data_IF_091670235760
#
_entry.id   IF_091670235760
#
_cell.length_a   1.000
_cell.length_b   1.000
_cell.length_c   1.000
_cell.angle_alpha   90.00
_cell.angle_beta   90.00
_cell.angle_gamma   90.00
#
_symmetry.space_group_name_H-M   'P 1'
#
loop_
_entity.id
_entity.type
_entity.pdbx_description
1 polymer ?
#
# COMPACT_ATOMS: atom_id res chain seq x y z
N UNK A 1 26.87 26.26 -6.80
CA UNK A 1 26.08 26.44 -5.36
C UNK A 1 25.45 25.48 -5.30
N UNK A 2 25.47 24.64 -4.24
CA UNK A 2 24.50 23.10 -3.68
C UNK A 2 23.44 23.41 -3.27
N UNK A 3 22.22 22.41 -3.53
CA UNK A 3 20.88 23.02 -2.98
C UNK A 3 20.00 21.41 -2.11
N UNK A 4 19.61 21.81 -1.11
CA UNK A 4 19.03 20.93 -0.19
C UNK A 4 17.87 20.77 -0.48
N UNK A 5 17.18 19.31 -0.19
CA UNK A 5 16.02 18.93 -0.70
C UNK A 5 15.63 18.21 1.12
N UNK A 6 14.79 19.17 1.61
CA UNK A 6 14.23 18.62 3.04
C UNK A 6 12.62 17.80 2.74
N UNK A 7 12.17 16.83 3.44
CA UNK A 7 10.88 16.17 3.34
C UNK A 7 10.23 16.23 4.74
N UNK A 8 8.96 16.51 4.64
CA UNK A 8 8.41 16.34 6.31
C UNK A 8 7.04 16.60 6.49
N UNK A 9 6.59 15.61 7.55
CA UNK A 9 4.89 15.16 7.18
C UNK A 9 4.46 16.26 8.67
N UNK A 10 5.87 17.36 9.15
CA UNK A 10 4.87 18.17 9.86
C UNK A 10 5.48 20.04 9.28
N UNK A 11 4.27 20.94 9.49
CA UNK A 11 5.07 21.81 8.86
C UNK A 11 5.23 22.62 9.76
N UNK A 12 5.63 22.80 10.81
CA UNK A 12 6.35 23.52 12.06
C UNK A 12 7.65 23.67 11.40
N UNK A 13 8.40 23.07 10.79
CA UNK A 13 9.82 23.03 10.32
C UNK A 13 10.52 24.31 9.78
N UNK A 14 9.69 25.34 9.28
CA UNK A 14 9.86 26.77 8.76
C UNK A 14 10.35 28.01 9.77
N UNK A 15 9.95 27.86 10.96
CA UNK A 15 9.87 29.05 11.90
C UNK A 15 11.08 29.53 12.33
N UNK A 16 12.27 28.55 11.74
CA UNK A 16 14.18 28.65 12.55
C UNK A 16 15.05 28.74 11.77
N UNK A 17 14.36 28.52 10.06
CA UNK A 17 15.66 28.74 9.35
C UNK A 17 15.44 29.54 8.38
N UNK A 18 16.54 30.94 7.81
CA UNK A 18 16.08 31.86 6.62
C UNK A 18 15.27 31.76 5.45
N UNK A 19 16.44 31.45 4.65
CA UNK A 19 15.21 31.59 3.49
C UNK A 19 14.94 30.12 2.51
N UNK A 20 13.56 29.57 2.62
CA UNK A 20 13.52 28.27 2.33
C UNK A 20 12.03 28.68 1.29
N UNK A 21 12.06 27.68 0.04
CA UNK A 21 11.00 27.49 -0.30
C UNK A 21 9.91 26.84 0.00
N UNK A 22 8.68 26.42 0.29
CA UNK A 22 8.32 25.58 1.08
C UNK A 22 6.90 25.20 0.31
N UNK A 23 7.33 23.77 -0.41
CA UNK A 23 6.11 22.88 -1.27
C UNK A 23 5.74 22.02 -0.49
N UNK A 24 3.94 22.48 -0.28
CA UNK A 24 2.55 21.59 0.35
C UNK A 24 2.61 20.64 -0.63
N UNK A 25 3.03 19.36 -0.47
CA UNK A 25 2.29 18.43 -1.14
C UNK A 25 0.70 18.25 -0.40
N UNK A 26 -0.35 18.34 -1.81
CA UNK A 26 -1.53 17.97 -1.63
C UNK A 26 -1.74 16.63 -2.20
N UNK A 27 -3.23 16.48 -1.50
CA UNK A 27 -3.63 15.30 -1.98
C UNK A 27 -3.83 14.90 -3.35
N UNK A 28 -4.06 13.53 -4.35
CA UNK A 28 -4.42 13.47 -5.11
C UNK A 28 -5.56 14.40 -5.92
N UNK A 29 -5.96 15.00 -6.71
CA UNK A 29 -7.42 15.28 -7.27
C UNK A 29 -8.12 13.91 -8.00
N UNK A 30 -9.63 13.94 -8.28
CA UNK A 30 -10.18 12.51 -8.92
C UNK A 30 -9.26 12.37 -10.25
N UNK A 31 -8.93 12.94 -10.95
CA UNK A 31 -8.42 12.49 -12.28
C UNK A 31 -6.89 11.92 -11.75
N UNK A 32 -6.13 12.67 -11.01
CA UNK A 32 -5.16 12.07 -10.58
C UNK A 32 -5.09 10.51 -9.76
N UNK A 33 -6.11 10.57 -9.16
CA UNK A 33 -6.72 9.34 -8.28
C UNK A 33 -6.94 8.41 -8.84
N UNK A 34 -8.02 8.45 -10.19
CA UNK A 34 -8.66 7.71 -11.08
C UNK A 34 -7.39 7.04 -11.92
N UNK A 35 -6.94 8.02 -12.27
CA UNK A 35 -5.55 7.23 -13.56
C UNK A 35 -4.54 6.52 -12.76
N UNK A 36 -4.15 7.21 -11.48
CA UNK A 36 -3.22 6.26 -10.56
C UNK A 36 -3.79 4.76 -10.30
N UNK A 37 -5.16 4.18 -9.50
CA UNK A 37 -5.76 3.21 -9.66
C UNK A 37 -6.29 2.27 -10.78
N UNK A 38 -5.98 3.19 -12.29
CA UNK A 38 -6.05 2.23 -13.44
C UNK A 38 -4.48 1.70 -13.33
N UNK A 39 -3.64 2.77 -13.27
CA UNK A 39 -2.38 1.81 -13.68
C UNK A 39 -2.40 0.68 -12.90
N UNK A 40 -2.44 0.70 -11.28
CA UNK A 40 -2.49 -0.06 -10.54
C UNK A 40 -3.36 -1.60 -10.90
N UNK A 41 -4.43 -1.48 -11.27
CA UNK A 41 -5.40 -2.58 -11.27
C UNK A 41 -5.64 -3.51 -12.60
N UNK A 42 -5.23 -2.54 -13.54
CA UNK A 42 -5.01 -3.56 -15.24
C UNK A 42 -3.28 -4.02 -15.20
N UNK A 43 -3.69 -5.27 -16.15
CA UNK A 43 -2.29 -5.96 -15.94
C UNK A 43 -2.19 -5.52 -17.41
N UNK A 44 -0.47 -6.52 -17.48
CA UNK A 44 0.28 -6.06 -19.05
C UNK A 44 -0.64 -6.66 -20.03
N UNK A 45 -1.04 -5.50 -21.08
CA UNK A 45 -1.65 -5.77 -21.87
C UNK A 45 -3.11 -5.43 -21.93
N UNK A 46 -4.17 -5.07 -20.86
CA UNK A 46 -4.92 -4.94 -20.46
C UNK A 46 -5.30 -3.04 -20.30
N UNK A 47 -6.13 -2.44 -21.29
CA UNK A 47 -6.35 -0.73 -20.92
C UNK A 47 -7.45 -0.60 -20.74
N UNK A 48 -7.50 0.72 -20.60
CA UNK A 48 -9.09 1.47 -20.43
C UNK A 48 -10.13 0.99 -21.07
N UNK A 49 -9.90 0.46 -21.68
CA UNK A 49 -11.08 0.24 -22.80
C UNK A 49 -11.84 -1.57 -22.26
N UNK A 50 -10.65 -2.09 -21.71
CA UNK A 50 -11.26 -3.06 -21.08
C UNK A 50 -12.26 -2.93 -19.42
N UNK A 51 -11.70 -2.04 -18.82
CA UNK A 51 -12.49 -1.61 -17.85
C UNK A 51 -13.88 -0.71 -18.24
N UNK A 52 -14.57 -0.60 -19.37
CA UNK A 52 -15.35 0.08 -19.90
C UNK A 52 -16.07 -0.89 -20.43
N UNK A 53 -15.82 -1.94 -21.08
CA UNK A 53 -16.20 -3.25 -21.31
C UNK A 53 -16.71 -4.28 -20.15
N UNK A 54 -15.94 -4.24 -19.04
CA UNK A 54 -16.73 -5.06 -17.92
C UNK A 54 -17.85 -4.31 -17.30
N UNK A 55 -18.13 -2.97 -17.70
CA UNK A 55 -18.83 -2.32 -16.58
C UNK A 55 -18.23 -1.71 -15.41
N UNK A 56 -16.85 -2.10 -15.16
CA UNK A 56 -16.57 -1.71 -14.05
C UNK A 56 -15.92 -0.34 -13.15
N UNK A 57 -15.54 0.45 -14.37
CA UNK A 57 -15.17 1.89 -14.42
C UNK A 57 -16.01 2.66 -12.97
N UNK A 58 -17.86 3.16 -13.54
CA UNK A 58 -18.39 3.54 -12.35
C UNK A 58 -18.08 2.84 -11.15
N UNK A 59 -17.65 1.48 -11.07
CA UNK A 59 -17.46 0.86 -9.28
C UNK A 59 -16.03 1.24 -8.54
N UNK A 60 -15.24 1.27 -10.03
CA UNK A 60 -13.96 1.81 -9.41
C UNK A 60 -13.63 3.77 -9.08
N UNK A 61 -14.88 4.08 -9.78
CA UNK A 61 -14.55 5.79 -9.26
C UNK A 61 -15.25 5.19 -7.87
N UNK A 62 -16.35 4.47 -7.06
CA UNK A 62 -16.55 4.58 -5.96
C UNK A 62 -15.56 4.11 -5.18
N UNK A 63 -14.38 3.37 -5.77
CA UNK A 63 -13.17 2.93 -4.64
C UNK A 63 -12.34 3.99 -4.49
N UNK A 64 -11.96 4.26 -5.50
CA UNK A 64 -10.62 6.01 -5.78
C UNK A 64 -11.98 7.01 -4.91
N UNK A 65 -13.32 7.37 -4.88
CA UNK A 65 -13.41 8.23 -3.61
C UNK A 65 -13.84 7.35 -2.56
N UNK A 66 -13.53 6.39 -2.37
CA UNK A 66 -13.52 6.13 -0.55
C UNK A 66 -11.66 6.30 -0.59
N UNK A 67 -10.89 5.97 -1.14
CA UNK A 67 -9.53 6.51 -1.38
C UNK A 67 -9.05 8.03 -0.76
N UNK A 68 -9.94 9.21 -0.66
CA UNK A 68 -9.61 9.80 -0.49
C UNK A 68 -7.90 10.90 -1.15
N UNK A 69 -8.31 10.36 -2.29
CA UNK A 69 -7.07 11.12 -2.77
C UNK A 69 -5.29 10.64 -2.13
N UNK A 70 -5.41 10.19 -1.70
CA UNK A 70 -4.21 9.27 -1.44
C UNK A 70 -2.87 8.18 -1.78
N UNK A 71 -1.96 8.40 -2.25
CA UNK A 71 -1.37 7.92 -3.08
C UNK A 71 -1.39 6.61 -3.11
N UNK A 72 -0.74 6.10 -1.69
CA UNK A 72 -0.23 5.27 -0.50
C UNK A 72 -1.82 4.50 -0.53
N UNK A 73 -3.06 4.78 -0.28
CA UNK A 73 -3.91 4.19 -0.67
C UNK A 73 -4.75 3.36 -1.43
N UNK A 74 -4.39 4.39 -2.31
CA UNK A 74 -4.99 3.95 -3.90
C UNK A 74 -3.64 2.66 -4.16
N UNK A 75 -2.82 2.96 -4.19
CA UNK A 75 -2.03 1.70 -4.51
C UNK A 75 -2.52 0.14 -4.40
N UNK A 76 -2.45 0.40 -2.58
CA UNK A 76 -3.04 -0.59 -1.23
C UNK A 76 -3.82 -1.26 -1.66
N UNK A 77 -4.94 -0.49 -2.45
CA UNK A 77 -6.87 -1.05 -2.81
C UNK A 77 -6.57 -1.60 -3.89
N UNK A 78 -5.71 -0.65 -4.91
CA UNK A 78 -5.61 -1.00 -6.62
C UNK A 78 -4.94 -2.68 -6.64
N UNK A 79 -3.79 -2.31 -6.00
CA UNK A 79 -3.24 -4.23 -6.13
C UNK A 79 -4.03 -5.17 -5.08
N UNK A 80 -4.56 -4.61 -4.19
CA UNK A 80 -5.67 -5.81 -4.08
C UNK A 80 -6.63 -5.86 -4.99
N UNK A 81 -7.46 -5.06 -5.57
CA UNK A 81 -8.22 -5.38 -6.28
C UNK A 81 -8.20 -6.24 -7.91
N UNK A 82 -6.88 -5.53 -8.02
CA UNK A 82 -6.24 -6.62 -9.14
C UNK A 82 -6.30 -8.56 -9.18
N UNK A 83 -6.02 -8.62 -7.74
CA UNK A 83 -5.98 -10.24 -7.58
C UNK A 83 -7.70 -10.80 -7.67
N UNK A 84 -8.78 -9.86 -8.04
CA UNK A 84 -10.18 -10.26 -7.72
C UNK A 84 -10.23 -10.77 -9.13
N UNK A 85 -11.82 -10.84 -9.86
CA UNK A 85 -12.36 -11.39 -11.04
C UNK A 85 -12.98 -9.69 -11.45
N UNK A 86 -12.67 -9.57 -12.59
CA UNK A 86 -12.63 -7.76 -13.18
C UNK A 86 -14.41 -8.26 -13.43
N UNK A 87 -14.88 -8.05 -12.60
CA UNK A 87 -16.76 -7.83 -12.28
C UNK A 87 -17.06 -7.02 -11.06
N UNK A 88 -17.97 -6.64 -11.53
CA UNK A 88 -19.20 -5.60 -11.07
C UNK A 88 -19.53 -5.91 -9.40
N UNK A 89 -19.65 -7.58 -9.58
CA UNK A 89 -19.87 -7.65 -7.96
C UNK A 89 -18.71 -7.64 -7.10
N UNK A 90 -17.63 -8.16 -7.59
CA UNK A 90 -16.52 -8.37 -6.49
C UNK A 90 -16.20 -6.86 -6.62
N UNK A 91 -15.88 -6.02 -7.28
CA UNK A 91 -15.62 -4.78 -7.02
C UNK A 91 -16.71 -3.92 -6.33
N UNK A 92 -17.71 -4.33 -6.30
CA UNK A 92 -18.89 -3.41 -5.07
C UNK A 92 -19.22 -4.11 -3.90
N UNK A 93 -18.41 -5.23 -3.82
CA UNK A 93 -18.24 -5.71 -2.67
C UNK A 93 -17.54 -4.96 -1.82
N UNK A 94 -16.30 -4.39 -2.23
CA UNK A 94 -14.85 -3.73 -1.70
C UNK A 94 -15.87 -1.96 -1.77
N UNK A 95 -16.21 -1.47 -2.09
CA UNK A 95 -17.23 -0.39 -2.03
C UNK A 95 -17.81 -0.18 -1.19
N UNK A 96 -18.71 -1.49 -0.62
CA UNK A 96 -19.80 -1.75 0.37
C UNK A 96 -19.43 -2.12 1.51
N UNK A 97 -17.54 -2.42 1.63
CA UNK A 97 -17.63 -2.73 3.01
C UNK A 97 -17.51 -1.63 4.28
N UNK A 98 -18.14 -2.98 5.01
CA UNK A 98 -18.23 -2.00 6.22
C UNK A 98 -16.82 -1.12 6.89
N UNK A 99 -15.66 -1.71 6.67
CA UNK A 99 -14.28 -1.96 6.88
C UNK A 99 -13.80 -0.18 6.42
N UNK A 100 -14.58 0.55 5.23
CA UNK A 100 -14.45 1.67 5.26
C UNK A 100 -14.94 2.53 6.48
N UNK A 101 -16.11 2.46 7.17
CA UNK A 101 -16.46 3.45 8.64
C UNK A 101 -15.74 2.71 9.31
N UNK A 102 -14.51 2.29 9.52
CA UNK A 102 -13.67 1.80 11.00
C UNK A 102 -13.42 3.45 11.29
N UNK A 103 -13.78 4.12 12.26
CA UNK A 103 -12.81 4.70 13.08
C UNK A 103 -12.01 3.96 14.16
N UNK A 104 -10.58 4.64 14.36
CA UNK A 104 -9.45 4.03 15.67
C UNK A 104 -9.72 5.43 16.37
N UNK A 105 -9.12 5.26 17.96
CA UNK A 105 -9.22 6.89 18.32
C UNK A 105 -7.80 7.37 18.09
N UNK A 106 -7.05 7.07 17.10
CA UNK A 106 -5.89 7.36 16.18
C UNK A 106 -6.47 8.80 15.72
N UNK A 107 -7.85 8.60 14.77
CA UNK A 107 -8.52 8.87 13.56
C UNK A 107 -8.90 10.16 14.40
N UNK A 108 -9.45 10.15 15.94
CA UNK A 108 -9.84 11.30 16.74
C UNK A 108 -9.16 12.41 16.85
N UNK A 109 -8.50 12.28 17.08
CA UNK A 109 -7.23 13.36 17.47
C UNK A 109 -6.93 14.55 16.25
N UNK A 110 -7.27 15.56 16.36
CA UNK A 110 -6.65 16.63 15.62
C UNK A 110 -5.37 16.40 15.22
N UNK A 111 -4.33 15.34 15.92
CA UNK A 111 -3.47 15.51 15.41
C UNK A 111 -3.16 14.81 14.28
N UNK A 112 -2.15 15.54 13.35
CA UNK A 112 -1.83 15.04 12.30
C UNK A 112 -0.77 13.78 11.95
N UNK A 113 -1.22 12.32 12.62
CA UNK A 113 -0.51 11.23 12.62
C UNK A 113 -1.67 10.54 11.97
N UNK A 114 -1.47 10.00 10.51
CA UNK A 114 -1.94 9.57 9.41
C UNK A 114 -2.57 8.35 9.44
N UNK A 115 -3.13 7.94 11.05
CA UNK A 115 -4.13 6.91 11.01
C UNK A 115 -5.69 6.68 10.81
N UNK A 116 -6.12 7.97 10.38
CA UNK A 116 -7.61 8.07 9.77
C UNK A 116 -8.01 7.58 9.19
N UNK A 117 -7.44 8.02 8.05
CA UNK A 117 -7.79 7.71 6.57
C UNK A 117 -7.05 6.56 5.87
N UNK A 118 -6.14 6.54 5.80
CA UNK A 118 -5.10 4.99 5.22
C UNK A 118 -5.17 3.81 6.01
N UNK A 119 -5.88 3.78 7.13
CA UNK A 119 -6.45 2.10 7.88
C UNK A 119 -7.00 1.49 6.82
N UNK A 120 -8.77 2.22 6.86
CA UNK A 120 -9.20 1.29 6.50
C UNK A 120 -9.06 0.64 4.69
N UNK A 121 -8.11 1.29 4.29
CA UNK A 121 -7.56 1.03 2.75
C UNK A 121 -6.61 -0.28 3.47
N UNK A 122 -5.72 -0.02 3.83
CA UNK A 122 -4.32 -1.10 4.86
C UNK A 122 -5.45 -2.27 5.33
N UNK A 123 -6.42 -1.75 6.09
CA UNK A 123 -6.54 -3.19 6.52
C UNK A 123 -7.90 -3.64 5.82
N UNK A 124 -8.15 -3.63 4.87
CA UNK A 124 -8.61 -4.03 3.58
C UNK A 124 -7.78 -5.11 2.40
N UNK A 125 -6.31 -4.32 2.32
CA UNK A 125 -5.68 -5.13 1.56
C UNK A 125 -5.24 -5.80 2.45
N UNK A 126 -4.84 -6.25 4.00
CA UNK A 126 -4.07 -7.04 4.60
C UNK A 126 -5.41 -7.94 4.94
N UNK A 127 -6.40 -7.54 4.93
CA UNK A 127 -7.88 -8.77 4.95
C UNK A 127 -7.79 -9.73 3.60
N UNK A 128 -7.76 -9.37 2.54
CA UNK A 128 -7.99 -9.91 1.09
C UNK A 128 -6.14 -10.95 1.39
N UNK A 129 -5.15 -10.29 2.30
CA UNK A 129 -4.41 -11.58 1.98
C UNK A 129 -4.47 -13.08 2.49
N UNK A 130 -3.71 -13.50 1.64
CA UNK A 130 -3.93 -15.30 2.11
C UNK A 130 -3.30 -15.33 3.63
N UNK A 131 -3.59 -16.59 4.23
CA UNK A 131 -3.46 -16.65 5.83
C UNK A 131 -1.28 -16.67 5.75
N UNK A 132 -0.81 -17.63 5.10
CA UNK A 132 0.38 -17.35 4.92
C UNK A 132 1.24 -16.20 4.57
N UNK A 133 0.67 -15.37 3.56
CA UNK A 133 1.34 -13.82 3.53
C UNK A 133 0.81 -12.95 5.28
N UNK A 134 -0.35 -12.99 5.38
CA UNK A 134 -0.54 -12.33 6.54
C UNK A 134 0.53 -12.68 7.54
N UNK A 135 1.09 -13.82 8.24
CA UNK A 135 1.55 -14.04 8.98
C UNK A 135 2.95 -13.31 9.09
N UNK A 136 3.59 -13.81 7.50
CA UNK A 136 4.99 -12.98 6.94
C UNK A 136 5.02 -11.64 7.15
N UNK A 137 4.10 -10.99 6.36
CA UNK A 137 3.86 -9.31 6.76
C UNK A 137 3.54 -8.72 8.21
N UNK A 138 2.67 -9.74 8.70
CA UNK A 138 3.16 -9.25 10.53
C UNK A 138 4.05 -9.28 10.80
N UNK A 139 5.19 -10.02 10.71
CA UNK A 139 6.55 -10.54 10.99
C UNK A 139 7.09 -9.06 10.81
N UNK A 140 7.12 -8.78 9.45
CA UNK A 140 8.02 -7.48 9.19
C UNK A 140 7.89 -6.22 10.25
N UNK A 141 6.90 -6.62 10.97
CA UNK A 141 6.50 -4.96 11.80
C UNK A 141 7.23 -5.74 13.01
N UNK A 142 8.17 -6.09 13.12
CA UNK A 142 8.87 -5.99 14.50
C UNK A 142 10.33 -5.58 14.49
N UNK A 143 10.98 -5.22 12.96
CA UNK A 143 11.65 -4.01 12.24
C UNK A 143 11.27 -2.74 12.78
N UNK A 144 12.26 -1.89 13.58
CA UNK A 144 12.17 -0.50 13.43
C UNK A 144 11.60 0.00 12.07
N UNK A 145 11.00 1.64 12.67
CA UNK A 145 10.66 1.93 11.36
C UNK A 145 11.37 2.48 10.65
N UNK A 146 11.66 2.48 8.98
CA UNK A 146 12.55 2.90 7.89
C UNK A 146 13.44 2.27 8.31
N UNK A 147 13.52 0.74 8.67
CA UNK A 147 14.86 0.18 8.58
C UNK A 147 14.61 -0.92 7.05
N UNK A 148 15.75 -1.19 6.88
CA UNK A 148 16.19 -1.53 5.45
C UNK A 148 16.53 -3.42 6.08
N UNK A 149 15.64 -4.39 5.43
CA UNK A 149 15.54 -5.50 5.96
C UNK A 149 15.71 -6.09 4.73
N UNK A 150 16.98 -7.04 4.74
CA UNK A 150 18.03 -7.82 4.09
C UNK A 150 16.98 -9.15 3.69
N UNK A 151 16.96 -9.01 2.28
CA UNK A 151 15.90 -10.21 1.65
C UNK A 151 16.43 -11.76 2.50
N UNK A 152 17.81 -12.16 2.09
CA UNK A 152 18.45 -13.48 2.70
C UNK A 152 18.09 -13.17 4.28
N UNK A 153 18.22 -12.39 4.92
CA UNK A 153 18.01 -12.59 6.53
C UNK A 153 16.31 -13.09 6.88
N UNK A 154 15.50 -11.76 6.48
CA UNK A 154 14.15 -12.21 6.50
C UNK A 154 14.08 -13.73 6.07
N UNK A 155 14.43 -14.13 4.92
CA UNK A 155 13.97 -15.72 4.79
C UNK A 155 14.64 -16.44 5.44
N UNK A 156 15.48 -16.35 6.17
CA UNK A 156 16.07 -17.40 7.23
C UNK A 156 15.60 -17.54 8.50
N UNK A 157 14.86 -16.34 9.06
CA UNK A 157 14.17 -15.61 9.63
C UNK A 157 12.51 -16.18 9.98
N UNK A 158 11.84 -16.68 8.91
CA UNK A 158 10.28 -16.61 8.12
C UNK A 158 10.46 -18.55 8.49
N UNK A 159 11.90 -19.17 8.29
CA UNK A 159 11.97 -20.22 7.97
C UNK A 159 11.96 -20.60 9.83
N UNK A 160 13.33 -20.29 10.21
CA UNK A 160 13.22 -20.08 11.67
C UNK A 160 11.80 -20.00 12.16
N UNK A 161 11.19 -19.44 12.75
CA UNK A 161 9.94 -19.36 12.66
C UNK A 161 8.43 -20.18 12.55
N UNK A 162 8.84 -20.70 11.43
CA UNK A 162 8.06 -21.96 10.91
C UNK A 162 7.17 -21.16 10.26
N UNK A 163 6.84 -20.14 9.50
CA UNK A 163 6.27 -18.79 8.71
C UNK A 163 5.89 -19.49 7.12
N UNK A 164 6.99 -20.48 6.96
CA UNK A 164 7.55 -21.08 5.98
C UNK A 164 7.77 -22.63 5.64
N UNK A 165 6.87 -22.93 5.15
CA UNK A 165 6.98 -24.82 5.60
C UNK A 165 8.37 -25.34 4.90
N UNK A 166 8.74 -25.67 5.11
CA UNK A 166 9.96 -26.88 4.78
C UNK A 166 9.86 -27.48 3.79
N UNK A 167 10.38 -27.13 2.54
CA UNK A 167 10.00 -27.99 1.52
C UNK A 167 11.01 -27.42 0.95
N UNK A 168 10.98 -28.49 -0.85
CA UNK A 168 12.27 -28.61 -1.84
C UNK A 168 13.01 -27.88 -1.88
N UNK A 169 11.81 -26.18 -2.37
CA UNK A 169 12.44 -24.51 -2.83
C UNK A 169 12.70 -23.84 -1.49
N UNK A 170 12.71 -24.05 -0.49
CA UNK A 170 11.95 -22.80 0.41
C UNK A 170 12.64 -21.42 0.16
N UNK A 171 14.25 -21.20 -0.84
CA UNK A 171 14.73 -19.98 -1.23
C UNK A 171 13.43 -19.54 -2.07
N UNK A 172 12.98 -20.04 -3.24
CA UNK A 172 12.16 -19.40 -4.66
C UNK A 172 10.99 -19.85 -3.49
N UNK A 173 10.17 -20.32 -2.95
CA UNK A 173 8.71 -19.99 -2.50
C UNK A 173 8.85 -18.65 -0.91
N UNK A 174 10.22 -18.54 -0.69
CA UNK A 174 10.02 -17.67 0.28
C UNK A 174 9.77 -16.12 -0.69
N UNK A 175 10.58 -16.08 -1.29
CA UNK A 175 11.24 -15.12 -2.55
C UNK A 175 9.96 -14.63 -3.43
N UNK A 176 8.95 -15.80 -3.47
CA UNK A 176 7.73 -15.51 -4.52
C UNK A 176 6.94 -14.90 -3.12
N UNK A 177 6.93 -15.08 -1.98
CA UNK A 177 5.91 -14.46 -0.72
C UNK A 177 6.38 -13.23 -0.65
N UNK A 178 7.76 -12.57 -0.65
CA UNK A 178 8.46 -11.70 -0.85
C UNK A 178 7.69 -10.61 -2.10
N UNK A 179 7.61 -10.99 -3.52
CA UNK A 179 7.38 -10.60 -4.09
C UNK A 179 5.55 -10.05 -4.69
N UNK A 180 5.29 -11.30 -3.82
CA UNK A 180 3.88 -11.37 -3.47
C UNK A 180 2.99 -9.99 -2.74
N UNK A 181 3.74 -9.81 -2.08
CA UNK A 181 3.59 -8.55 -0.94
C UNK A 181 4.13 -7.54 -1.51
N UNK A 182 5.06 -7.27 -2.45
CA UNK A 182 5.90 -5.92 -3.24
C UNK A 182 4.60 -5.40 -4.01
N UNK A 183 4.02 -6.74 -4.86
CA UNK A 183 2.81 -6.35 -5.59
C UNK A 183 1.57 -5.93 -4.78
N UNK A 184 1.35 -6.54 -3.95
CA UNK A 184 0.71 -5.86 -3.30
C UNK A 184 0.40 -4.39 -2.43
N UNK A 185 1.58 -3.75 -2.47
CA UNK A 185 2.19 -2.97 -2.48
C UNK A 185 2.09 -2.68 -0.60
N UNK A 186 2.28 -3.75 -0.13
CA UNK A 186 2.42 -3.97 1.56
C UNK A 186 3.91 -3.45 1.79
N UNK A 187 5.16 -3.93 1.49
CA UNK A 187 6.51 -3.85 1.09
C UNK A 187 7.04 -3.01 0.01
N UNK A 188 8.10 -2.21 -0.04
CA UNK A 188 8.92 -1.55 -0.74
C UNK A 188 9.90 -1.86 -0.72
N UNK A 189 10.45 -2.31 -2.67
CA UNK A 189 11.94 -2.80 -2.55
C UNK A 189 12.33 -1.85 -2.67
N UNK A 190 13.73 -1.97 -2.14
CA UNK A 190 14.50 -0.62 -2.30
C UNK A 190 16.09 -0.73 -3.23
N UNK A 191 16.63 -2.31 -3.20
CA UNK A 191 17.20 -2.91 -4.38
C UNK A 191 16.67 -4.39 -4.34
N UNK A 192 17.41 -5.14 -5.25
CA UNK A 192 17.14 -6.87 -5.25
C UNK A 192 17.37 -7.60 -4.07
N UNK A 193 18.12 -6.80 -2.91
CA UNK A 193 18.58 -7.24 -1.87
C UNK A 193 18.07 -7.02 -0.61
N UNK A 194 17.37 -5.78 -0.46
CA UNK A 194 16.34 -5.49 0.17
C UNK A 194 15.48 -4.41 0.51
N UNK A 195 14.76 -4.43 1.84
CA UNK A 195 13.17 -4.28 1.22
C UNK A 195 12.53 -3.80 2.39
N UNK A 196 11.62 -2.68 2.55
CA UNK A 196 11.17 -1.90 3.54
C UNK A 196 9.55 -1.84 3.98
N UNK A 197 9.42 -1.99 5.14
CA UNK A 197 7.93 -1.41 5.26
C UNK A 197 7.84 -0.08 4.84
N UNK A 198 6.66 0.29 4.03
CA UNK A 198 6.02 1.87 3.59
C UNK A 198 5.85 1.91 5.37
N UNK A 199 6.29 3.12 5.06
CA UNK A 199 6.06 4.64 6.12
C UNK A 199 4.61 5.30 6.11
N UNK A 200 3.34 4.16 7.17
CA UNK A 200 2.34 4.72 6.89
C UNK A 200 1.90 5.28 8.03
#
# INVERSE_FOLDING_TARGET
GSKILITSRKKYMSEGMGDFYMHELQEFNFHQSFYLFLKEVLREGQTEEDSVTHKIKFVGEGIVKKCGGLPLVIKLVGSMIRTKKMSREDWKSVVDSKIWEWKTPAASSSSTELGGDILPGLMLSYDDLPYYLKSCFVYCCIYPKDYEIERETLIMQWVAHGLIEVGMDVKATTNQYIEDLIRRCLIEEIDLKSIKLDDI
#
